data_IF_340998773415
#
_entry.id   IF_340998773415
#
_cell.length_a   1.000
_cell.length_b   1.000
_cell.length_c   1.000
_cell.angle_alpha   90.00
_cell.angle_beta   90.00
_cell.angle_gamma   90.00
#
_symmetry.space_group_name_H-M   'P 1'
#
loop_
_entity.id
_entity.type
_entity.pdbx_description
1 polymer ?
#
# COMPACT_ATOMS: atom_id res chain seq x y z
N UNK A 1 -35.57 -20.23 37.08
CA UNK A 1 -35.36 -20.46 38.77
C UNK A 1 -34.00 -19.91 39.41
N UNK A 2 -33.38 -19.19 40.01
CA UNK A 2 -32.79 -18.85 40.37
C UNK A 2 -31.09 -20.19 41.12
N UNK A 3 -30.26 -19.97 41.01
CA UNK A 3 -29.30 -20.98 41.48
C UNK A 3 -29.31 -20.86 42.69
N UNK A 4 -29.41 -20.60 43.45
CA UNK A 4 -29.70 -20.53 45.02
C UNK A 4 -29.83 -21.76 45.82
N UNK A 5 -30.42 -22.68 45.03
CA UNK A 5 -31.22 -23.98 46.11
C UNK A 5 -30.44 -25.54 45.35
N UNK A 6 -29.50 -25.40 44.50
CA UNK A 6 -28.56 -26.59 44.64
C UNK A 6 -27.93 -26.87 45.96
N UNK A 7 -28.11 -28.43 46.23
CA UNK A 7 -27.00 -28.07 47.40
C UNK A 7 -25.60 -28.25 47.06
N UNK A 8 -24.79 -27.93 47.81
CA UNK A 8 -23.28 -27.53 47.32
C UNK A 8 -22.44 -29.29 47.69
N UNK A 9 -22.21 -29.98 45.72
CA UNK A 9 -21.56 -30.78 46.11
C UNK A 9 -20.20 -31.07 47.32
N UNK A 10 -20.34 -31.42 47.99
CA UNK A 10 -18.63 -31.44 48.34
C UNK A 10 -18.23 -32.61 47.53
N UNK A 11 -17.16 -32.15 46.54
CA UNK A 11 -16.36 -32.98 45.59
C UNK A 11 -14.70 -32.46 45.79
N UNK A 12 -13.56 -34.36 45.60
CA UNK A 12 -12.40 -33.67 45.56
C UNK A 12 -11.99 -32.53 44.60
N UNK A 13 -11.29 -31.93 45.45
CA UNK A 13 -10.30 -31.03 45.27
C UNK A 13 -9.46 -31.21 43.61
N UNK A 14 -9.68 -30.85 42.88
CA UNK A 14 -8.65 -30.74 41.46
C UNK A 14 -6.92 -30.46 41.51
N UNK A 15 -6.45 -30.99 40.96
CA UNK A 15 -5.01 -31.11 40.96
C UNK A 15 -4.10 -29.81 40.97
N UNK A 16 -3.33 -29.62 41.82
CA UNK A 16 -2.73 -28.13 41.67
C UNK A 16 -2.47 -27.20 40.49
N UNK A 17 -2.18 -27.86 39.46
CA UNK A 17 -2.59 -27.53 37.79
C UNK A 17 -3.32 -27.12 37.66
N UNK A 18 -4.28 -27.62 38.10
CA UNK A 18 -5.30 -27.12 37.28
C UNK A 18 -6.49 -26.06 37.97
N UNK A 19 -6.01 -25.51 39.13
CA UNK A 19 -6.32 -24.22 40.23
C UNK A 19 -6.45 -23.31 39.18
N UNK A 20 -7.70 -22.74 39.28
CA UNK A 20 -7.57 -20.74 38.76
C UNK A 20 -6.32 -20.15 38.90
N UNK A 21 -6.00 -19.08 38.24
CA UNK A 21 -4.68 -18.64 38.30
C UNK A 21 -4.62 -17.38 39.35
N UNK A 22 -6.13 -17.21 40.26
CA UNK A 22 -5.99 -16.22 41.03
C UNK A 22 -5.60 -16.98 42.58
N UNK A 23 -6.06 -18.73 42.36
CA UNK A 23 -5.81 -19.54 43.96
C UNK A 23 -4.37 -20.16 43.41
N UNK A 24 -3.90 -20.17 42.09
CA UNK A 24 -2.16 -20.85 42.04
C UNK A 24 -1.14 -20.08 42.88
N UNK A 25 -1.50 -18.58 42.62
CA UNK A 25 -0.26 -17.87 42.72
C UNK A 25 -0.55 -17.23 44.54
N UNK A 26 -1.02 -17.90 44.81
CA UNK A 26 -1.55 -18.02 46.65
C UNK A 26 -0.31 -18.18 47.65
N UNK A 27 -0.03 -17.81 48.72
CA UNK A 27 0.92 -18.71 49.68
C UNK A 27 -0.04 -19.72 49.85
N UNK A 28 0.87 -20.98 50.00
CA UNK A 28 -0.14 -22.68 50.06
C UNK A 28 -0.52 -22.26 51.64
N UNK A 29 -0.49 -21.47 52.67
CA UNK A 29 -1.26 -20.88 53.84
C UNK A 29 -2.61 -20.62 53.70
N UNK A 30 -2.32 -19.57 52.82
CA UNK A 30 -3.68 -18.46 51.90
C UNK A 30 -4.12 -19.67 51.47
N UNK A 31 -3.56 -20.63 50.09
CA UNK A 31 -4.85 -21.22 49.65
C UNK A 31 -5.46 -22.47 50.44
N UNK A 32 -4.55 -22.51 51.35
CA UNK A 32 -5.24 -23.61 52.28
C UNK A 32 -6.79 -23.18 53.01
N UNK A 33 -6.65 -21.87 53.47
CA UNK A 33 -7.93 -21.64 54.11
C UNK A 33 -9.06 -21.08 52.72
N UNK A 34 -8.44 -21.12 51.90
CA UNK A 34 -9.65 -20.75 50.79
C UNK A 34 -10.39 -21.74 50.49
N UNK A 35 -9.93 -22.88 49.75
CA UNK A 35 -10.38 -23.62 49.43
C UNK A 35 -11.67 -24.78 50.08
N UNK A 36 -11.38 -24.78 51.67
CA UNK A 36 -13.06 -24.82 51.94
C UNK A 36 -14.41 -24.01 51.71
N UNK A 37 -13.83 -22.50 51.62
CA UNK A 37 -14.74 -21.76 51.23
C UNK A 37 -15.67 -21.47 49.86
N UNK A 38 -14.96 -22.28 49.07
CA UNK A 38 -15.48 -22.34 47.61
C UNK A 38 -16.61 -23.25 47.59
N UNK A 39 -17.66 -22.54 46.94
CA UNK A 39 -18.74 -23.48 46.64
C UNK A 39 -19.09 -23.61 44.90
N UNK A 40 -18.84 -25.33 45.04
CA UNK A 40 -18.72 -25.47 44.00
C UNK A 40 -20.17 -25.57 42.90
N UNK A 41 -20.14 -25.52 41.66
CA UNK A 41 -21.35 -24.89 41.05
C UNK A 41 -20.92 -26.41 39.58
N UNK A 42 -21.95 -26.85 39.70
CA UNK A 42 -22.35 -27.19 37.98
C UNK A 42 -23.33 -26.45 36.97
N UNK A 43 -22.95 -26.17 36.14
CA UNK A 43 -23.58 -25.22 35.31
C UNK A 43 -23.95 -25.64 33.75
N UNK A 44 -25.24 -25.95 33.49
CA UNK A 44 -25.54 -27.00 32.12
C UNK A 44 -25.41 -25.76 31.23
N UNK A 45 -24.79 -26.58 29.40
CA UNK A 45 -24.93 -25.36 28.53
C UNK A 45 -26.24 -24.23 28.37
N UNK A 46 -25.61 -23.31 28.62
CA UNK A 46 -26.66 -21.92 28.16
C UNK A 46 -27.25 -21.68 29.14
N UNK A 47 -26.24 -22.20 30.94
CA UNK A 47 -26.90 -21.67 32.57
C UNK A 47 -26.35 -20.40 32.61
N UNK A 48 -26.94 -19.91 33.00
CA UNK A 48 -27.02 -18.43 33.80
C UNK A 48 -26.05 -18.13 35.46
N UNK A 49 -24.99 -18.27 35.14
CA UNK A 49 -23.98 -17.86 36.18
C UNK A 49 -24.09 -16.64 37.13
N UNK A 50 -24.18 -15.27 36.61
CA UNK A 50 -24.57 -14.37 36.75
C UNK A 50 -25.58 -13.26 35.72
N UNK A 51 -26.56 -12.63 36.64
CA UNK A 51 -27.40 -11.96 35.90
C UNK A 51 -27.34 -10.46 35.78
N UNK A 52 -27.42 -9.75 34.97
CA UNK A 52 -26.85 -8.18 35.19
C UNK A 52 -28.32 -7.75 36.08
N UNK A 53 -28.25 -6.89 36.56
CA UNK A 53 -28.76 -6.06 37.82
C UNK A 53 -29.11 -7.07 39.22
N UNK A 54 -28.74 -8.07 39.39
CA UNK A 54 -28.67 -8.82 40.35
C UNK A 54 -27.70 -8.57 41.38
N UNK A 55 -27.92 -8.27 43.12
CA UNK A 55 -27.17 -8.12 44.15
C UNK A 55 -25.88 -8.48 43.74
N UNK A 56 -24.59 -8.39 43.86
CA UNK A 56 -23.18 -8.53 43.98
C UNK A 56 -22.97 -9.42 44.86
N UNK A 57 -22.89 -10.60 45.22
CA UNK A 57 -22.55 -11.15 46.51
C UNK A 57 -21.44 -12.20 46.73
N UNK A 58 -20.85 -12.65 45.12
CA UNK A 58 -19.74 -13.71 45.59
C UNK A 58 -18.74 -13.44 44.20
N UNK A 59 -17.90 -13.79 44.19
CA UNK A 59 -16.34 -13.97 43.24
C UNK A 59 -16.68 -15.12 43.04
N UNK A 60 -16.13 -14.96 41.72
CA UNK A 60 -16.54 -16.74 40.44
C UNK A 60 -15.48 -16.63 40.37
N UNK A 61 -14.76 -17.93 39.90
CA UNK A 61 -13.85 -18.46 39.56
C UNK A 61 -14.22 -19.74 38.07
N UNK A 62 -14.19 -19.24 37.04
CA UNK A 62 -14.36 -20.70 36.03
C UNK A 62 -13.07 -21.95 36.10
N UNK A 63 -13.73 -22.58 36.00
CA UNK A 63 -12.69 -24.18 36.55
C UNK A 63 -13.09 -25.13 34.99
N UNK A 64 -13.61 -25.23 34.27
CA UNK A 64 -13.71 -25.69 33.29
C UNK A 64 -14.71 -25.01 32.68
N UNK A 65 -14.75 -25.27 31.18
CA UNK A 65 -16.01 -24.85 29.91
C UNK A 65 -15.41 -23.24 29.79
N UNK A 66 -16.43 -22.74 29.41
CA UNK A 66 -16.35 -21.54 28.47
C UNK A 66 -17.82 -20.46 29.17
N UNK A 67 -17.67 -19.28 29.03
CA UNK A 67 -18.81 -18.68 29.49
C UNK A 67 -18.37 -17.45 28.97
N UNK A 68 -19.71 -16.85 28.42
CA UNK A 68 -20.12 -15.36 27.77
C UNK A 68 -20.51 -14.37 28.24
N UNK A 69 -19.98 -13.23 28.71
CA UNK A 69 -20.53 -12.61 28.76
C UNK A 69 -21.05 -11.55 27.84
N UNK A 70 -22.24 -11.14 28.37
CA UNK A 70 -23.61 -9.95 27.73
C UNK A 70 -23.48 -9.26 28.34
N UNK A 71 -24.23 -7.41 28.13
CA UNK A 71 -24.72 -6.64 28.63
C UNK A 71 -26.22 -6.76 27.09
N UNK A 72 -27.41 -5.91 28.32
CA UNK A 72 -28.60 -5.86 27.73
C UNK A 72 -28.38 -4.25 27.01
N UNK A 73 -28.68 -4.00 26.09
CA UNK A 73 -28.64 -2.68 25.38
C UNK A 73 -29.95 -3.25 24.75
N UNK A 74 -31.17 -2.26 25.15
CA UNK A 74 -32.44 -2.26 24.99
C UNK A 74 -33.17 -3.34 25.01
N UNK A 75 -32.83 -4.30 25.59
CA UNK A 75 -33.61 -5.81 25.16
C UNK A 75 -33.37 -6.78 24.42
N UNK A 76 -32.13 -6.24 23.59
CA UNK A 76 -31.23 -7.16 22.95
C UNK A 76 -29.63 -7.77 23.64
N UNK A 77 -28.75 -9.18 23.78
CA UNK A 77 -27.88 -9.00 24.78
C UNK A 77 -27.11 -8.83 23.67
N UNK A 78 -25.96 -8.14 24.15
CA UNK A 78 -24.66 -7.47 23.11
C UNK A 78 -23.42 -8.40 23.64
N UNK A 79 -22.90 -9.19 22.99
CA UNK A 79 -21.61 -9.80 23.38
C UNK A 79 -20.49 -8.54 23.84
N UNK A 80 -19.96 -8.76 24.85
CA UNK A 80 -19.36 -8.20 26.08
C UNK A 80 -17.95 -8.46 25.63
N UNK A 81 -17.34 -9.95 25.91
CA UNK A 81 -16.46 -10.87 25.79
C UNK A 81 -16.95 -12.44 26.36
N UNK A 82 -15.82 -12.69 26.30
CA UNK A 82 -15.35 -14.33 26.66
C UNK A 82 -14.94 -14.91 27.82
N UNK A 83 -15.44 -15.72 28.43
CA UNK A 83 -14.35 -16.62 29.76
C UNK A 83 -13.91 -17.85 30.00
N UNK A 84 -12.51 -17.72 29.85
CA UNK A 84 -12.33 -19.66 29.73
C UNK A 84 -11.45 -19.96 30.90
N UNK A 85 -11.49 -21.30 31.30
CA UNK A 85 -11.40 -21.97 32.68
C UNK A 85 -10.00 -21.34 33.17
N UNK A 86 -9.65 -20.89 34.95
CA UNK A 86 -8.67 -20.08 34.82
C UNK A 86 -9.39 -18.59 34.84
N UNK A 87 -9.79 -18.06 34.63
CA UNK A 87 -10.53 -16.57 34.85
C UNK A 87 -12.09 -16.53 35.76
N UNK A 88 -11.36 -15.57 36.48
CA UNK A 88 -12.46 -14.92 37.83
C UNK A 88 -13.27 -13.82 37.17
N UNK A 89 -14.51 -13.66 37.83
CA UNK A 89 -15.28 -12.54 37.32
C UNK A 89 -16.12 -12.33 38.61
N UNK A 90 -16.73 -11.49 37.75
CA UNK A 90 -17.97 -10.44 39.15
C UNK A 90 -17.66 -9.62 40.49
N UNK A 91 -16.65 -9.56 40.44
CA UNK A 91 -15.32 -8.86 41.22
C UNK A 91 -15.76 -7.44 40.88
N UNK A 92 -16.42 -6.96 39.97
CA UNK A 92 -16.20 -5.15 39.85
C UNK A 92 -17.78 -5.01 40.43
N UNK A 93 -19.10 -5.49 40.47
CA UNK A 93 -20.38 -5.42 41.48
C UNK A 93 -19.37 -5.20 42.73
N UNK A 94 -18.69 -6.55 43.24
CA UNK A 94 -18.36 -6.17 44.82
C UNK A 94 -17.59 -5.30 45.29
N UNK A 95 -16.56 -4.99 44.37
CA UNK A 95 -15.75 -3.93 44.76
C UNK A 95 -16.56 -2.42 44.62
N UNK A 96 -17.41 -2.10 43.85
CA UNK A 96 -17.76 -0.86 43.52
C UNK A 96 -19.60 -0.87 44.35
N UNK A 97 -19.58 -1.87 44.64
CA UNK A 97 -20.92 -1.73 45.87
C UNK A 97 -22.53 -1.61 45.19
N UNK A 98 -21.77 -2.06 43.48
CA UNK A 98 -23.45 -2.22 42.45
C UNK A 98 -24.07 -3.62 42.45
N UNK A 99 -25.01 -3.25 41.44
CA UNK A 99 -25.60 -4.41 41.17
C UNK A 99 -24.84 -5.39 40.15
N UNK A 100 -25.16 -6.25 39.37
CA UNK A 100 -24.18 -6.88 38.87
C UNK A 100 -24.20 -6.13 36.99
N UNK A 101 -22.90 -5.75 36.42
CA UNK A 101 -22.84 -5.03 35.28
C UNK A 101 -23.17 -5.55 34.47
N UNK A 102 -23.62 -6.89 33.99
CA UNK A 102 -23.08 -7.53 33.02
C UNK A 102 -23.65 -9.10 33.42
N UNK A 103 -24.75 -10.14 32.31
CA UNK A 103 -24.62 -11.21 32.59
C UNK A 103 -23.45 -12.28 32.11
N UNK A 104 -23.71 -13.25 32.57
CA UNK A 104 -22.72 -14.23 31.97
C UNK A 104 -23.19 -15.47 31.87
N UNK A 105 -23.22 -16.27 30.90
CA UNK A 105 -23.89 -17.75 30.56
C UNK A 105 -23.00 -18.62 30.36
N UNK A 106 -22.86 -19.94 30.75
CA UNK A 106 -22.14 -20.72 30.11
C UNK A 106 -22.19 -21.33 28.69
N UNK A 107 -21.12 -21.09 27.87
CA UNK A 107 -21.72 -21.67 26.49
C UNK A 107 -21.01 -23.00 26.23
N UNK A 108 -21.66 -24.05 26.90
CA UNK A 108 -21.46 -25.45 26.74
C UNK A 108 -21.19 -26.02 28.45
N UNK A 109 -21.09 -27.04 29.01
CA UNK A 109 -20.80 -27.59 30.32
C UNK A 109 -19.71 -26.49 30.85
N UNK A 110 -20.13 -26.02 32.07
CA UNK A 110 -19.09 -25.33 33.16
C UNK A 110 -18.91 -25.85 34.02
N UNK A 111 -17.92 -25.73 34.92
CA UNK A 111 -17.70 -25.74 36.43
C UNK A 111 -17.18 -24.48 36.68
N UNK A 112 -18.07 -24.03 38.01
CA UNK A 112 -17.41 -22.80 38.55
C UNK A 112 -17.81 -22.72 40.03
N UNK A 113 -16.61 -22.08 40.99
CA UNK A 113 -16.58 -22.19 42.20
C UNK A 113 -17.46 -20.90 42.52
N UNK A 114 -17.47 -20.77 43.48
CA UNK A 114 -18.38 -19.36 44.17
C UNK A 114 -17.95 -19.23 45.31
N UNK A 115 -17.14 -18.13 45.88
CA UNK A 115 -16.75 -17.60 46.84
C UNK A 115 -17.50 -16.42 47.24
N UNK A 116 -18.27 -16.26 48.65
CA UNK A 116 -19.07 -15.63 48.58
C UNK A 116 -18.56 -14.36 49.80
N UNK A 117 -19.55 -13.14 49.43
CA UNK A 117 -18.57 -11.94 50.20
C UNK A 117 -18.49 -12.07 51.45
N UNK A 118 -18.95 -12.77 52.65
CA UNK A 118 -18.60 -13.38 54.09
C UNK A 118 -17.27 -14.22 53.98
N UNK A 119 -16.84 -15.10 52.69
CA UNK A 119 -15.59 -15.72 52.55
C UNK A 119 -14.59 -15.06 52.21
N UNK A 120 -14.93 -14.03 51.45
CA UNK A 120 -14.05 -13.04 51.30
C UNK A 120 -13.15 -12.05 52.63
N UNK A 121 -14.61 -11.79 52.88
CA UNK A 121 -14.37 -10.61 54.40
C UNK A 121 -13.59 -11.79 55.51
N UNK A 122 -13.99 -13.10 55.30
CA UNK A 122 -13.22 -13.55 56.64
C UNK A 122 -12.19 -13.91 56.30
N UNK A 123 -11.52 -14.95 54.93
CA UNK A 123 -10.19 -14.44 54.45
C UNK A 123 -9.42 -13.58 55.08
N UNK A 124 -9.81 -12.24 54.64
CA UNK A 124 -9.01 -10.63 54.80
C UNK A 124 -8.64 -10.50 56.18
N UNK A 125 -9.50 -10.80 57.09
CA UNK A 125 -9.28 -10.65 58.16
C UNK A 125 -8.37 -11.60 58.85
N UNK A 126 -8.41 -12.71 58.46
CA UNK A 126 -7.68 -14.19 58.97
C UNK A 126 -6.03 -14.40 58.72
N UNK A 127 -6.27 -13.90 56.93
CA UNK A 127 -5.00 -13.96 56.59
C UNK A 127 -4.35 -12.94 56.24
N UNK A 128 -5.25 -11.65 56.10
CA UNK A 128 -4.59 -10.07 55.34
C UNK A 128 -4.45 -10.75 54.44
N UNK A 129 -4.94 -11.33 53.23
CA UNK A 129 -5.16 -11.30 51.72
C UNK A 129 -6.32 -11.24 51.56
N UNK A 130 -6.29 -9.59 50.80
CA UNK A 130 -7.47 -9.66 49.66
C UNK A 130 -7.78 -10.12 48.58
N UNK A 131 -8.30 -11.06 48.17
CA UNK A 131 -8.50 -11.73 47.17
C UNK A 131 -9.09 -10.96 45.80
N UNK A 132 -10.07 -9.74 46.15
CA UNK A 132 -11.25 -9.20 45.26
C UNK A 132 -9.94 -8.26 44.93
N UNK A 133 -9.18 -7.44 45.60
CA UNK A 133 -8.54 -6.81 44.96
C UNK A 133 -6.98 -7.17 43.95
N UNK A 134 -6.85 -8.55 44.26
CA UNK A 134 -5.77 -8.94 43.73
C UNK A 134 -6.55 -9.33 42.06
N UNK A 135 -7.54 -10.00 42.34
CA UNK A 135 -8.54 -10.08 41.05
C UNK A 135 -8.69 -9.33 39.71
N UNK A 136 -9.08 -7.77 40.99
CA UNK A 136 -9.75 -6.31 40.14
C UNK A 136 -8.13 -6.59 39.51
N UNK A 137 -6.79 -6.09 40.08
CA UNK A 137 -5.59 -5.78 39.63
C UNK A 137 -5.43 -6.29 38.29
N UNK A 138 -5.07 -8.32 37.85
CA UNK A 138 -5.03 -8.47 37.32
C UNK A 138 -5.76 -8.12 36.24
N UNK A 139 -7.23 -7.94 36.26
CA UNK A 139 -7.99 -7.68 34.86
C UNK A 139 -7.60 -6.13 34.65
N UNK A 140 -7.27 -5.49 35.25
CA UNK A 140 -6.88 -4.28 35.07
C UNK A 140 -5.57 -3.78 34.64
N UNK A 141 -4.45 -4.68 34.98
CA UNK A 141 -3.05 -5.07 33.95
C UNK A 141 -3.71 -5.54 32.59
N UNK A 142 -4.39 -6.59 32.39
CA UNK A 142 -4.50 -7.04 31.22
C UNK A 142 -5.42 -6.59 30.14
N UNK A 143 -6.12 -5.38 30.83
CA UNK A 143 -6.96 -4.68 30.07
C UNK A 143 -6.11 -3.77 29.60
N UNK A 144 -4.91 -3.17 30.48
CA UNK A 144 -3.93 -1.92 30.03
C UNK A 144 -3.25 -2.51 29.11
N UNK A 145 -2.61 -3.75 29.08
CA UNK A 145 -1.73 -4.13 28.08
C UNK A 145 -2.25 -4.52 26.84
N UNK A 146 -3.72 -4.81 26.71
CA UNK A 146 -4.72 -4.50 25.41
C UNK A 146 -4.76 -3.16 24.78
N UNK A 147 -5.03 -2.30 25.77
CA UNK A 147 -5.46 -0.77 25.32
C UNK A 147 -3.75 -0.24 24.74
N UNK A 148 -2.67 -0.66 25.28
CA UNK A 148 -1.57 -0.47 24.69
C UNK A 148 -0.79 -0.87 23.54
N UNK A 149 -1.39 -2.65 23.28
CA UNK A 149 -1.11 -3.25 22.13
C UNK A 149 -1.93 -2.24 21.03
N UNK A 150 -3.34 -1.97 21.20
CA UNK A 150 -4.24 -1.08 20.12
C UNK A 150 -3.93 0.14 19.95
N UNK A 151 -3.41 1.07 20.90
CA UNK A 151 -3.14 2.34 20.75
C UNK A 151 -1.44 2.05 19.73
N UNK A 152 -0.80 1.16 19.97
CA UNK A 152 0.91 0.89 19.49
C UNK A 152 0.70 0.69 17.44
N UNK A 153 -1.01 -0.67 17.15
CA UNK A 153 -1.26 -0.80 15.87
C UNK A 153 -1.72 0.53 15.54
N UNK A 154 -2.82 0.99 15.78
CA UNK A 154 -3.33 2.30 15.78
C UNK A 154 -2.38 3.47 15.27
N UNK A 155 -1.92 3.86 16.32
CA UNK A 155 -0.27 5.05 16.08
C UNK A 155 0.52 4.65 14.53
N UNK A 156 1.32 3.55 14.46
CA UNK A 156 1.39 2.40 13.60
C UNK A 156 0.89 2.77 11.97
N UNK A 157 -0.70 2.29 12.12
CA UNK A 157 -1.47 2.35 10.92
C UNK A 157 -1.44 4.35 10.36
N UNK A 158 -1.62 4.80 11.69
CA UNK A 158 -1.65 6.56 11.03
C UNK A 158 -0.27 6.70 10.27
N UNK A 159 0.57 6.40 11.26
CA UNK A 159 1.80 7.09 10.61
C UNK A 159 2.10 6.35 9.16
N UNK A 160 1.91 5.38 8.93
CA UNK A 160 2.31 4.75 7.70
C UNK A 160 0.84 5.28 6.31
N UNK A 161 -0.09 5.71 7.00
CA UNK A 161 -1.30 6.89 5.96
C UNK A 161 -0.67 7.59 6.02
N UNK A 162 -0.49 8.56 6.77
CA UNK A 162 0.18 10.06 6.82
C UNK A 162 1.62 10.14 5.87
N UNK A 163 2.54 9.08 6.20
CA UNK A 163 3.44 8.51 5.26
C UNK A 163 2.82 8.74 3.53
N UNK A 164 2.15 7.43 3.80
CA UNK A 164 1.42 7.77 2.36
C UNK A 164 0.93 8.72 1.63
N UNK A 165 -0.07 9.76 2.23
CA UNK A 165 -0.27 10.42 2.12
C UNK A 165 0.21 11.87 1.48
N UNK A 166 1.67 11.93 2.57
CA UNK A 166 2.63 12.68 1.95
C UNK A 166 3.27 12.73 0.48
N UNK A 167 3.38 11.35 0.25
CA UNK A 167 4.25 11.17 -0.90
C UNK A 167 3.48 11.62 -2.36
N UNK A 168 2.04 11.05 -1.86
CA UNK A 168 1.02 11.35 -2.83
C UNK A 168 0.84 12.72 -3.29
N UNK A 169 0.84 13.45 -1.86
CA UNK A 169 0.78 15.21 -2.30
C UNK A 169 1.86 15.72 -3.36
N UNK A 170 3.50 14.90 -2.52
CA UNK A 170 4.60 15.88 -3.08
C UNK A 170 4.46 15.03 -4.40
N UNK A 171 4.01 14.08 -4.97
CA UNK A 171 4.05 13.86 -6.42
C UNK A 171 3.09 14.69 -7.36
N UNK A 172 1.96 14.93 -6.62
CA UNK A 172 1.07 15.83 -7.04
C UNK A 172 1.98 16.93 -7.56
N UNK A 173 2.44 17.40 -6.78
CA UNK A 173 2.89 18.71 -6.53
C UNK A 173 3.85 18.78 -7.86
N UNK A 174 4.77 17.69 -7.76
CA UNK A 174 5.72 17.55 -8.91
C UNK A 174 5.48 17.28 -10.06
N UNK A 175 4.40 16.83 -10.36
CA UNK A 175 3.33 16.32 -11.83
C UNK A 175 2.92 17.90 -12.09
N UNK A 176 2.13 18.35 -11.07
CA UNK A 176 1.96 19.80 -11.37
C UNK A 176 2.66 20.36 -12.04
N UNK A 177 3.80 20.68 -11.61
CA UNK A 177 5.26 21.55 -11.72
C UNK A 177 5.86 21.16 -13.22
N UNK A 178 5.75 19.90 -13.53
CA UNK A 178 6.27 19.26 -15.06
C UNK A 178 5.16 19.65 -15.92
N UNK A 179 3.62 19.46 -15.77
CA UNK A 179 2.80 19.95 -16.83
C UNK A 179 2.62 21.64 -16.83
N UNK A 180 3.24 22.59 -16.01
CA UNK A 180 3.43 23.84 -16.40
C UNK A 180 4.49 23.91 -17.03
N UNK A 181 5.44 23.31 -16.96
CA UNK A 181 7.11 23.36 -17.46
C UNK A 181 6.50 22.98 -18.99
N UNK A 182 5.98 21.80 -19.75
CA UNK A 182 5.82 21.02 -20.77
C UNK A 182 4.29 22.00 -21.34
N UNK A 183 3.60 23.14 -20.73
CA UNK A 183 3.01 23.76 -21.00
C UNK A 183 3.52 24.94 -21.43
N UNK A 184 4.75 25.48 -20.96
CA UNK A 184 5.51 26.81 -21.39
C UNK A 184 6.46 26.23 -23.00
N UNK A 185 6.64 25.18 -22.68
CA UNK A 185 7.85 24.21 -23.81
C UNK A 185 6.64 24.58 -24.96
N UNK A 186 5.65 23.68 -24.86
CA UNK A 186 5.33 23.79 -26.64
C UNK A 186 4.79 25.07 -26.46
N UNK A 187 4.04 26.30 -25.84
CA UNK A 187 3.35 27.56 -25.91
C UNK A 187 4.81 28.22 -26.71
N UNK A 188 6.26 27.98 -26.37
CA UNK A 188 7.82 28.51 -26.20
C UNK A 188 7.70 28.10 -27.75
N UNK A 189 7.66 26.61 -28.42
CA UNK A 189 7.32 26.56 -30.15
C UNK A 189 6.81 26.72 -30.65
N UNK A 190 5.60 27.06 -30.37
CA UNK A 190 4.57 27.44 -31.15
C UNK A 190 4.86 29.13 -31.61
N UNK A 191 5.26 29.99 -30.33
CA UNK A 191 5.38 31.51 -30.96
C UNK A 191 6.75 31.55 -31.84
N UNK A 192 7.36 30.83 -31.46
CA UNK A 192 8.96 30.54 -31.91
C UNK A 192 8.81 30.18 -33.67
N UNK A 193 8.25 29.09 -33.83
CA UNK A 193 7.29 29.00 -35.32
C UNK A 193 6.97 30.04 -35.95
N UNK A 194 5.68 30.99 -34.98
CA UNK A 194 4.82 31.81 -35.68
C UNK A 194 6.21 33.25 -35.48
N UNK A 195 7.17 33.79 -34.93
CA UNK A 195 7.86 34.64 -35.15
C UNK A 195 9.02 34.24 -36.17
N UNK A 196 9.74 33.40 -36.34
CA UNK A 196 10.98 32.83 -37.28
C UNK A 196 10.10 32.38 -38.58
N UNK A 197 8.82 33.13 -39.35
CA UNK A 197 8.04 32.63 -40.35
C UNK A 197 8.74 31.84 -41.84
N UNK A 198 10.67 32.15 -41.88
CA UNK A 198 11.40 32.12 -42.57
C UNK A 198 12.46 30.48 -42.18
N UNK A 199 11.95 29.48 -43.21
CA UNK A 199 13.18 28.72 -42.98
C UNK A 199 14.03 27.57 -42.18
N UNK A 200 14.25 28.26 -40.72
CA UNK A 200 14.65 27.33 -39.97
C UNK A 200 14.75 26.07 -39.89
N UNK A 201 15.46 25.13 -39.48
CA UNK A 201 14.97 24.11 -39.24
C UNK A 201 13.94 23.47 -37.91
N UNK A 202 12.75 22.62 -38.21
CA UNK A 202 12.54 22.68 -36.55
C UNK A 202 13.68 22.08 -35.44
N UNK A 203 14.44 21.33 -35.55
CA UNK A 203 15.50 21.25 -34.98
C UNK A 203 16.17 21.92 -33.71
N UNK A 204 16.74 22.97 -35.06
CA UNK A 204 17.24 23.86 -34.48
C UNK A 204 16.59 25.04 -33.53
N UNK A 205 15.00 24.47 -33.55
CA UNK A 205 14.42 25.41 -32.95
C UNK A 205 14.23 24.94 -31.38
N UNK A 206 13.64 23.54 -31.83
CA UNK A 206 13.31 22.87 -30.33
C UNK A 206 14.72 22.16 -29.77
N UNK A 207 15.01 22.04 -30.16
CA UNK A 207 16.75 21.40 -29.36
C UNK A 207 16.62 22.55 -28.00
N UNK A 208 17.07 23.83 -28.49
CA UNK A 208 17.73 24.77 -27.19
C UNK A 208 16.85 24.58 -26.21
N UNK A 209 15.09 24.66 -27.02
CA UNK A 209 14.15 24.76 -25.78
C UNK A 209 13.81 23.66 -24.81
N UNK A 210 14.03 22.38 -26.11
CA UNK A 210 14.37 20.93 -24.96
C UNK A 210 15.26 21.23 -23.95
N UNK A 211 16.00 21.48 -24.16
CA UNK A 211 17.46 21.87 -23.20
C UNK A 211 16.89 22.58 -22.06
N UNK A 212 16.62 23.53 -21.98
CA UNK A 212 15.77 24.76 -21.23
C UNK A 212 14.88 23.64 -20.45
N UNK A 213 14.24 23.06 -20.73
CA UNK A 213 12.87 22.44 -20.31
C UNK A 213 13.30 21.22 -19.53
N UNK A 214 14.59 20.81 -20.15
CA UNK A 214 15.14 19.78 -19.10
C UNK A 214 16.03 19.99 -17.77
N UNK A 215 16.57 21.18 -18.06
CA UNK A 215 17.49 22.14 -17.07
C UNK A 215 16.10 21.96 -16.12
N UNK A 216 14.87 22.87 -16.55
CA UNK A 216 13.80 23.19 -15.13
C UNK A 216 13.53 21.92 -14.55
N UNK A 217 13.36 21.01 -15.84
CA UNK A 217 12.56 19.52 -15.21
C UNK A 217 13.46 19.09 -13.93
N UNK A 218 15.29 19.00 -14.07
CA UNK A 218 16.17 18.70 -13.44
C UNK A 218 16.43 19.85 -12.07
N UNK A 219 15.74 20.78 -12.16
CA UNK A 219 15.39 21.98 -11.25
C UNK A 219 14.48 21.06 -9.58
N UNK A 220 13.22 21.10 -10.81
CA UNK A 220 12.17 20.60 -10.11
C UNK A 220 12.72 19.52 -9.62
N UNK A 221 13.13 18.47 -10.31
CA UNK A 221 13.40 16.97 -9.52
C UNK A 221 14.12 17.19 -8.11
N UNK A 222 15.55 17.91 -8.87
CA UNK A 222 16.39 18.16 -7.10
C UNK A 222 15.67 18.84 -6.20
N UNK A 223 14.83 20.10 -6.61
CA UNK A 223 14.17 21.03 -5.04
C UNK A 223 12.86 19.58 -5.01
N UNK A 224 12.30 18.76 -5.50
CA UNK A 224 11.74 17.48 -4.59
C UNK A 224 11.88 17.09 -3.27
N UNK A 225 13.60 16.65 -3.59
CA UNK A 225 13.76 16.05 -2.67
C UNK A 225 14.07 14.84 -3.23
N UNK A 226 13.22 13.82 -3.58
CA UNK A 226 13.41 12.45 -4.20
C UNK A 226 15.21 12.24 -4.56
N UNK A 227 15.34 11.03 -4.02
CA UNK A 227 16.35 10.29 -4.67
C UNK A 227 16.75 10.22 -6.34
N UNK A 228 17.44 10.35 -7.08
CA UNK A 228 18.03 10.21 -8.70
C UNK A 228 17.18 8.83 -8.90
N UNK A 229 17.45 7.99 -8.17
CA UNK A 229 16.76 6.42 -8.26
C UNK A 229 15.18 6.53 -8.55
N UNK A 230 14.73 7.17 -7.93
CA UNK A 230 13.34 7.69 -7.83
C UNK A 230 12.89 7.90 -9.10
N UNK A 231 13.65 8.85 -10.41
CA UNK A 231 13.39 8.83 -11.41
C UNK A 231 14.06 8.34 -12.70
N UNK A 232 14.30 6.87 -12.14
CA UNK A 232 14.81 5.80 -12.90
C UNK A 232 16.46 5.69 -12.91
N UNK A 233 17.28 6.74 -12.50
CA UNK A 233 18.72 6.66 -12.41
C UNK A 233 19.15 6.14 -11.66
N UNK A 234 18.91 4.83 -12.52
CA UNK A 234 19.31 3.39 -11.71
C UNK A 234 20.16 2.18 -12.68
N UNK A 235 21.68 2.49 -11.87
CA UNK A 235 22.10 0.97 -12.53
C UNK A 235 21.97 -0.56 -12.10
N UNK A 236 21.22 -0.81 -11.11
CA UNK A 236 20.59 -1.57 -10.75
C UNK A 236 20.78 -2.82 -11.90
N UNK A 237 20.63 -4.25 -11.86
CA UNK A 237 20.68 -5.38 -12.66
C UNK A 237 20.62 -4.63 -14.44
N UNK A 238 21.81 -3.79 -14.65
CA UNK A 238 21.92 -3.17 -16.09
C UNK A 238 22.41 -4.00 -17.22
N UNK A 239 23.00 -5.09 -16.84
CA UNK A 239 22.93 -5.67 -18.19
C UNK A 239 21.71 -6.55 -18.39
N UNK A 240 21.18 -6.86 -17.36
CA UNK A 240 19.69 -7.29 -18.23
C UNK A 240 18.93 -6.54 -18.33
N UNK A 241 18.78 -5.36 -17.79
CA UNK A 241 18.53 -4.51 -18.59
C UNK A 241 18.47 -3.91 -20.12
N UNK A 242 19.77 -4.21 -20.23
CA UNK A 242 20.60 -3.61 -21.63
C UNK A 242 20.20 -5.19 -22.74
N UNK A 243 20.24 -6.05 -21.78
CA UNK A 243 19.80 -7.70 -23.13
C UNK A 243 18.08 -7.22 -23.57
N UNK A 244 17.55 -6.99 -22.64
CA UNK A 244 16.10 -7.09 -22.50
C UNK A 244 15.93 -6.02 -23.43
N UNK A 245 16.20 -4.76 -23.18
CA UNK A 245 16.07 -3.73 -23.92
C UNK A 245 16.85 -4.11 -25.84
N UNK A 246 17.47 -4.37 -25.54
CA UNK A 246 17.76 -5.11 -27.10
C UNK A 246 17.32 -6.00 -27.44
N UNK A 247 16.79 -6.93 -26.76
CA UNK A 247 16.14 -8.27 -27.65
C UNK A 247 14.25 -7.40 -28.20
N UNK A 248 14.00 -6.69 -26.69
CA UNK A 248 12.58 -6.24 -27.53
C UNK A 248 12.55 -4.87 -28.37
N UNK A 249 13.59 -4.03 -28.52
CA UNK A 249 13.93 -3.35 -29.52
C UNK A 249 14.02 -4.42 -30.84
N UNK A 250 14.89 -4.73 -31.01
CA UNK A 250 15.10 -5.75 -32.19
C UNK A 250 13.36 -6.21 -32.63
N UNK A 251 12.69 -7.06 -31.81
CA UNK A 251 11.08 -7.51 -32.15
C UNK A 251 10.85 -6.43 -32.87
N UNK A 252 11.00 -5.08 -32.09
CA UNK A 252 10.35 -3.41 -32.79
C UNK A 252 10.50 -4.06 -34.29
N UNK A 253 11.60 -3.25 -34.25
CA UNK A 253 12.27 -3.12 -35.26
C UNK A 253 11.73 -4.18 -36.54
N UNK A 254 11.68 -5.04 -36.05
CA UNK A 254 11.25 -6.41 -37.07
C UNK A 254 10.14 -5.85 -37.11
N UNK A 255 8.86 -5.59 -36.60
CA UNK A 255 7.61 -5.59 -36.93
C UNK A 255 7.41 -4.40 -37.78
N UNK A 256 8.40 -3.24 -37.37
CA UNK A 256 8.01 -2.10 -37.81
C UNK A 256 8.22 -2.37 -39.54
N UNK A 257 9.42 -2.86 -39.68
CA UNK A 257 10.12 -3.20 -40.68
C UNK A 257 8.83 -4.03 -41.70
N UNK A 258 8.36 -4.81 -41.23
CA UNK A 258 7.96 -5.93 -42.06
C UNK A 258 6.30 -5.16 -41.95
N UNK A 259 5.60 -4.18 -41.32
CA UNK A 259 4.56 -3.18 -41.44
C UNK A 259 5.00 -2.83 -42.45
N UNK A 260 6.06 -1.93 -43.08
CA UNK A 260 6.09 -1.28 -43.95
C UNK A 260 7.11 -1.78 -45.16
N UNK A 261 6.75 -3.04 -45.13
CA UNK A 261 7.05 -4.08 -46.38
C UNK A 261 5.92 -4.69 -46.76
N UNK A 262 5.05 -4.73 -45.82
CA UNK A 262 3.49 -5.11 -45.76
C UNK A 262 2.13 -4.25 -46.81
N UNK A 263 2.84 -2.56 -46.18
CA UNK A 263 2.01 -1.57 -47.06
C UNK A 263 2.91 -1.29 -48.77
N UNK A 264 4.28 -1.17 -48.74
CA UNK A 264 5.03 -0.96 -50.09
C UNK A 264 4.15 -1.84 -50.68
N UNK A 265 4.16 -3.56 -50.70
CA UNK A 265 3.42 -4.60 -51.25
C UNK A 265 1.72 -4.06 -51.44
N UNK A 266 1.36 -3.47 -50.91
CA UNK A 266 -0.20 -2.70 -51.30
C UNK A 266 -0.27 -1.76 -51.76
N UNK A 267 1.10 -1.16 -52.31
CA UNK A 267 1.46 0.18 -53.19
C UNK A 267 1.17 1.21 -52.59
N UNK A 268 1.34 1.50 -51.33
CA UNK A 268 0.69 2.48 -50.34
C UNK A 268 1.93 2.81 -49.41
N UNK A 269 1.86 4.56 -49.65
CA UNK A 269 1.11 5.81 -49.99
C UNK A 269 1.16 5.34 -51.04
N UNK A 270 1.99 5.45 -51.94
CA UNK A 270 2.14 5.44 -53.35
C UNK A 270 3.15 4.25 -53.99
N UNK A 271 3.21 3.98 -55.66
CA UNK A 271 4.07 3.09 -55.93
C UNK A 271 5.32 3.84 -55.88
N UNK A 272 6.50 2.81 -55.98
CA UNK A 272 7.87 3.37 -55.94
C UNK A 272 8.81 3.80 -54.95
N UNK A 273 8.24 2.98 -53.88
CA UNK A 273 8.95 3.32 -52.70
C UNK A 273 9.86 2.06 -51.94
N UNK A 274 11.00 2.63 -51.71
CA UNK A 274 11.96 1.80 -51.38
C UNK A 274 11.96 0.98 -50.25
N UNK A 275 12.03 -0.14 -49.61
CA UNK A 275 12.10 -0.93 -47.87
C UNK A 275 12.88 0.23 -47.64
N UNK A 276 14.42 0.09 -48.04
CA UNK A 276 15.29 0.82 -47.10
C UNK A 276 15.85 2.32 -48.05
N UNK A 277 16.24 2.87 -47.18
CA UNK A 277 17.01 4.14 -48.14
C UNK A 277 18.17 4.30 -47.90
N UNK A 278 19.00 4.94 -48.35
CA UNK A 278 19.87 5.62 -48.14
C UNK A 278 20.34 6.05 -46.66
N UNK A 279 21.34 5.89 -46.13
CA UNK A 279 21.89 6.43 -44.88
C UNK A 279 21.99 7.97 -44.48
N UNK A 280 22.77 8.50 -45.90
CA UNK A 280 22.88 9.57 -45.90
C UNK A 280 22.06 10.72 -46.27
N UNK A 281 21.57 11.59 -45.79
CA UNK A 281 20.45 12.68 -46.76
C UNK A 281 21.13 13.40 -47.65
N UNK A 282 19.77 13.85 -48.29
CA UNK A 282 20.31 14.95 -49.83
C UNK A 282 21.51 16.34 -49.23
N UNK A 283 21.37 16.66 -47.77
CA UNK A 283 21.97 17.76 -47.45
C UNK A 283 23.42 17.06 -47.21
N UNK A 284 24.03 15.99 -47.42
CA UNK A 284 25.27 15.45 -47.38
C UNK A 284 25.67 14.56 -45.83
N UNK A 285 26.69 14.15 -45.54
CA UNK A 285 26.75 13.14 -44.34
C UNK A 285 27.33 14.28 -43.15
N UNK A 286 27.63 14.96 -43.12
CA UNK A 286 28.10 16.00 -42.29
C UNK A 286 26.65 16.58 -41.43
N UNK A 287 25.81 16.85 -42.15
CA UNK A 287 24.39 16.75 -41.59
C UNK A 287 23.50 15.94 -41.36
N UNK A 288 24.14 14.52 -41.30
CA UNK A 288 23.04 13.42 -41.48
C UNK A 288 23.82 12.93 -39.77
N UNK A 289 25.08 13.16 -39.79
CA UNK A 289 26.11 12.81 -38.53
C UNK A 289 25.36 13.75 -37.81
N UNK A 290 25.23 14.96 -37.54
CA UNK A 290 24.99 16.28 -36.68
C UNK A 290 23.34 16.24 -36.49
N UNK A 291 22.73 15.31 -37.07
CA UNK A 291 21.18 15.25 -37.14
C UNK A 291 21.21 14.03 -36.26
N UNK A 292 22.06 13.27 -36.14
CA UNK A 292 22.26 11.84 -35.33
C UNK A 292 22.78 11.60 -34.37
N UNK A 293 23.86 12.69 -33.97
CA UNK A 293 24.60 12.53 -32.59
C UNK A 293 23.45 13.86 -31.85
N UNK A 294 22.78 14.92 -32.31
CA UNK A 294 21.77 15.35 -31.70
C UNK A 294 20.76 14.38 -31.40
N UNK A 295 20.15 13.45 -32.15
CA UNK A 295 19.20 12.63 -31.58
C UNK A 295 19.60 11.69 -30.63
N UNK A 296 20.52 11.17 -30.47
CA UNK A 296 21.35 10.32 -30.05
C UNK A 296 21.52 11.02 -28.25
N UNK A 297 21.97 12.24 -28.07
CA UNK A 297 21.78 13.02 -27.17
C UNK A 297 20.45 13.51 -26.41
N UNK A 298 19.69 13.74 -27.42
CA UNK A 298 18.12 14.30 -27.06
C UNK A 298 17.35 13.15 -26.42
N UNK A 299 17.36 12.11 -27.04
CA UNK A 299 16.27 10.85 -26.64
C UNK A 299 16.49 10.60 -25.50
N UNK A 300 17.59 10.28 -24.39
CA UNK A 300 17.76 10.13 -23.29
C UNK A 300 17.04 11.11 -22.13
N UNK A 301 17.32 12.91 -22.97
CA UNK A 301 16.59 13.72 -22.20
C UNK A 301 14.83 13.42 -21.98
N UNK A 302 14.41 13.53 -23.47
CA UNK A 302 13.25 13.12 -23.45
C UNK A 302 12.69 12.22 -22.32
N UNK A 303 13.24 10.85 -22.66
CA UNK A 303 12.68 10.02 -21.71
C UNK A 303 12.85 10.12 -20.39
N UNK A 304 13.81 10.91 -19.80
CA UNK A 304 13.81 11.35 -18.71
C UNK A 304 12.28 12.33 -18.04
N UNK A 305 12.37 13.30 -18.84
CA UNK A 305 11.12 13.80 -18.63
C UNK A 305 9.77 13.29 -18.91
N UNK A 306 9.43 11.88 -20.02
CA UNK A 306 8.26 11.56 -19.95
C UNK A 306 8.32 9.78 -19.25
N UNK A 307 9.99 9.32 -18.98
CA UNK A 307 9.28 8.31 -18.16
C UNK A 307 10.10 8.47 -16.52
N UNK A 308 11.07 8.87 -17.01
CA UNK A 308 11.24 9.27 -15.29
C UNK A 308 10.22 10.17 -14.57
N UNK A 309 10.19 11.55 -15.01
CA UNK A 309 9.63 12.51 -14.55
C UNK A 309 7.96 12.15 -14.32
N UNK A 310 7.46 12.32 -15.46
CA UNK A 310 6.15 12.13 -15.81
C UNK A 310 5.14 10.75 -15.59
N UNK A 311 5.44 9.72 -15.90
CA UNK A 311 5.12 8.16 -15.81
C UNK A 311 5.51 7.84 -14.34
N UNK A 312 6.83 8.48 -14.09
CA UNK A 312 7.04 8.08 -12.50
C UNK A 312 6.38 8.69 -11.58
N UNK A 313 6.13 9.31 -11.55
CA UNK A 313 5.05 10.55 -10.45
C UNK A 313 3.93 10.00 -11.09
N UNK A 314 3.21 9.42 -11.96
CA UNK A 314 1.93 9.40 -11.80
C UNK A 314 1.79 7.81 -11.34
N UNK A 315 2.70 7.12 -11.65
CA UNK A 315 2.57 5.65 -11.26
C UNK A 315 2.86 6.02 -9.39
N UNK A 316 3.21 6.86 -8.98
CA UNK A 316 3.33 7.13 -6.98
C UNK A 316 1.97 7.86 -6.57
N UNK A 317 1.57 8.81 -7.93
CA UNK A 317 0.52 9.78 -7.51
C UNK A 317 -0.97 8.73 -7.80
N UNK A 318 -1.22 7.77 -8.74
CA UNK A 318 -2.40 7.34 -8.60
C UNK A 318 -2.90 6.41 -8.15
N UNK A 319 -3.91 5.79 -7.53
CA UNK A 319 -4.50 5.05 -7.15
C UNK A 319 -5.38 4.03 -7.61
N UNK A 320 -5.24 2.76 -7.07
CA UNK A 320 -6.82 1.82 -7.63
C UNK A 320 -6.13 1.02 -8.80
N UNK A 321 -6.88 -0.22 -9.45
CA UNK A 321 -6.75 -0.68 -10.33
C UNK A 321 -5.91 -0.23 -11.72
N UNK A 322 -4.78 -1.06 -12.15
CA UNK A 322 -3.97 -0.65 -13.89
C UNK A 322 -3.36 0.59 -13.63
N UNK A 323 -2.36 1.29 -12.07
CA UNK A 323 -1.88 1.93 -12.26
C UNK A 323 -1.08 2.57 -13.09
N UNK A 324 -0.14 1.18 -13.11
CA UNK A 324 1.04 1.03 -14.05
C UNK A 324 0.49 1.21 -15.89
N UNK A 325 -0.70 0.68 -15.99
CA UNK A 325 -1.09 1.01 -17.40
C UNK A 325 -1.47 2.66 -17.90
N UNK A 326 -2.51 3.09 -16.78
CA UNK A 326 -2.81 4.69 -16.73
C UNK A 326 -1.60 5.44 -16.64
N UNK A 327 -0.67 5.35 -15.97
CA UNK A 327 0.50 5.90 -16.14
C UNK A 327 1.08 6.20 -17.32
N UNK A 328 1.13 4.75 -17.68
CA UNK A 328 1.79 4.63 -19.32
C UNK A 328 0.83 5.82 -20.12
N UNK A 329 -0.22 5.14 -20.34
CA UNK A 329 -0.96 5.76 -21.20
C UNK A 329 -1.05 7.24 -21.29
N UNK A 330 -1.48 7.95 -19.85
CA UNK A 330 -1.09 9.10 -19.59
C UNK A 330 0.17 10.06 -19.71
N UNK A 331 1.08 9.51 -19.43
CA UNK A 331 2.41 10.09 -19.87
C UNK A 331 2.81 9.92 -21.26
N UNK A 332 2.63 9.26 -22.31
CA UNK A 332 3.09 8.96 -23.35
C UNK A 332 1.23 10.12 -24.36
N UNK A 333 0.42 10.18 -23.76
CA UNK A 333 -0.43 10.87 -24.73
C UNK A 333 0.19 12.41 -24.10
N UNK A 334 0.51 12.81 -23.11
CA UNK A 334 1.40 14.13 -23.27
C UNK A 334 2.79 14.39 -23.57
N UNK A 335 3.43 13.08 -24.58
CA UNK A 335 4.79 12.68 -24.98
C UNK A 335 4.34 13.03 -26.01
N UNK A 336 3.02 12.56 -26.92
CA UNK A 336 2.88 12.26 -28.66
C UNK A 336 2.35 14.14 -28.59
N UNK A 337 1.68 14.45 -28.15
CA UNK A 337 0.96 16.28 -28.03
C UNK A 337 2.11 17.05 -27.99
N UNK A 338 3.38 16.79 -27.29
CA UNK A 338 4.71 17.37 -27.60
C UNK A 338 5.25 17.31 -28.75
N UNK A 339 4.74 16.31 -29.99
CA UNK A 339 5.15 16.40 -30.87
C UNK A 339 4.18 16.54 -32.38
N UNK A 340 3.43 17.37 -31.53
CA UNK A 340 2.54 18.24 -32.50
C UNK A 340 2.57 19.36 -33.35
N UNK A 341 4.40 19.92 -32.87
CA UNK A 341 4.64 20.61 -33.53
C UNK A 341 5.45 20.47 -34.95
N UNK A 342 5.53 19.06 -35.50
CA UNK A 342 6.09 18.46 -36.58
C UNK A 342 4.68 18.03 -37.27
N UNK A 343 3.69 18.07 -37.06
CA UNK A 343 2.33 17.70 -37.56
C UNK A 343 1.45 17.05 -36.87
N UNK A 344 0.71 16.20 -36.83
CA UNK A 344 -0.76 15.35 -36.22
C UNK A 344 -0.55 14.16 -37.03
N UNK A 345 -0.06 13.98 -38.06
CA UNK A 345 0.40 12.68 -38.43
C UNK A 345 1.63 12.03 -37.91
N UNK A 346 2.79 12.79 -37.52
CA UNK A 346 3.82 12.36 -36.72
C UNK A 346 3.60 12.36 -35.45
N UNK A 347 2.78 13.02 -34.61
CA UNK A 347 2.59 12.96 -32.84
C UNK A 347 1.45 11.65 -33.50
N UNK A 348 0.66 11.38 -33.46
CA UNK A 348 -0.45 9.83 -34.16
C UNK A 348 0.56 8.84 -34.21
N UNK A 349 2.13 9.06 -34.77
CA UNK A 349 2.96 8.16 -34.99
C UNK A 349 4.13 7.61 -33.87
N UNK A 350 4.30 8.89 -33.34
CA UNK A 350 4.93 8.85 -32.01
C UNK A 350 4.34 8.31 -30.66
N UNK A 351 3.17 8.27 -31.05
CA UNK A 351 2.40 7.47 -29.72
C UNK A 351 2.73 5.78 -29.08
N UNK A 352 2.61 4.95 -30.68
CA UNK A 352 2.64 3.73 -30.43
C UNK A 352 4.35 3.25 -29.73
N UNK A 353 5.02 3.67 -30.41
CA UNK A 353 6.68 3.62 -29.97
C UNK A 353 6.98 4.42 -28.15
N UNK A 354 6.39 5.38 -28.35
CA UNK A 354 6.01 5.68 -27.28
C UNK A 354 5.27 5.18 -25.73
N UNK A 355 4.58 4.08 -26.09
CA UNK A 355 3.66 3.21 -25.51
C UNK A 355 4.74 1.60 -25.02
N UNK A 356 5.19 1.31 -26.20
CA UNK A 356 6.62 0.41 -25.77
C UNK A 356 7.42 0.58 -25.40
N UNK A 357 8.03 2.28 -25.00
CA UNK A 357 8.87 2.24 -23.91
C UNK A 357 8.56 2.95 -22.80
N UNK A 358 7.07 3.18 -22.80
CA UNK A 358 6.61 3.42 -21.49
C UNK A 358 5.78 2.42 -20.92
N UNK A 359 6.30 0.69 -21.66
CA UNK A 359 5.90 -0.41 -21.20
C UNK A 359 7.22 -0.45 -20.73
N UNK A 360 8.61 -0.27 -21.11
CA UNK A 360 9.68 -1.21 -21.16
C UNK A 360 9.87 -0.12 -19.69
N UNK A 361 9.75 1.23 -19.45
CA UNK A 361 10.40 1.21 -18.48
C UNK A 361 9.61 0.77 -17.23
N UNK A 362 8.45 0.80 -17.28
CA UNK A 362 7.79 -0.05 -16.19
C UNK A 362 7.87 -1.10 -15.74
N UNK A 363 8.71 -2.43 -16.60
CA UNK A 363 9.36 -3.51 -16.52
C UNK A 363 10.27 -2.99 -15.44
N UNK A 364 11.48 -2.26 -16.00
CA UNK A 364 12.72 -2.06 -15.58
C UNK A 364 13.13 -0.81 -14.50
N UNK A 365 11.85 0.23 -14.57
CA UNK A 365 12.29 0.83 -13.49
C UNK A 365 13.58 1.88 -13.90
N UNK A 366 14.18 2.08 -15.14
CA UNK A 366 15.87 2.19 -15.44
C UNK A 366 15.56 3.32 -16.21
N UNK A 367 16.12 4.51 -16.44
CA UNK A 367 16.23 4.72 -18.10
C UNK A 367 17.06 4.63 -18.93
N UNK A 368 18.33 4.04 -18.21
CA UNK A 368 18.95 2.86 -19.38
C UNK A 368 18.95 2.39 -20.41
N UNK A 369 17.43 1.64 -20.40
CA UNK A 369 17.19 0.37 -21.21
C UNK A 369 16.23 1.14 -22.15
N UNK A 370 15.16 2.11 -21.64
CA UNK A 370 14.33 2.57 -22.03
C UNK A 370 15.16 3.96 -23.49
N UNK A 371 16.73 4.33 -23.36
CA UNK A 371 16.69 5.34 -23.45
C UNK A 371 17.35 5.20 -24.78
N UNK A 372 18.35 3.64 -24.44
CA UNK A 372 19.01 2.50 -25.34
C UNK A 372 17.76 2.51 -26.93
N UNK A 373 16.71 1.77 -25.92
CA UNK A 373 16.06 1.66 -27.02
C UNK A 373 14.99 2.57 -28.26
N UNK A 374 15.27 3.93 -27.63
CA UNK A 374 14.77 5.02 -28.13
C UNK A 374 15.40 5.30 -28.89
N UNK A 375 16.71 5.55 -29.07
CA UNK A 375 17.61 6.23 -30.15
C UNK A 375 18.03 5.08 -30.97
N UNK A 376 18.20 3.30 -30.75
CA UNK A 376 18.29 2.13 -32.03
C UNK A 376 16.77 2.57 -32.52
N UNK A 377 15.88 2.90 -32.13
CA UNK A 377 14.32 2.68 -32.93
C UNK A 377 14.66 3.93 -33.52
N UNK A 378 14.57 5.08 -33.17
CA UNK A 378 14.60 6.14 -34.02
C UNK A 378 15.20 6.27 -35.06
N UNK A 379 16.83 5.92 -35.15
CA UNK A 379 18.06 5.89 -36.26
C UNK A 379 17.65 4.77 -37.17
N UNK A 380 16.78 3.56 -36.75
CA UNK A 380 16.74 2.90 -37.70
C UNK A 380 14.78 3.24 -38.60
N UNK A 381 14.06 3.79 -37.73
CA UNK A 381 12.71 4.45 -38.68
C UNK A 381 13.19 5.59 -38.81
N UNK A 382 14.25 6.99 -38.75
CA UNK A 382 14.41 7.57 -39.70
C UNK A 382 16.05 7.13 -40.29
N UNK A 383 16.53 6.58 -40.08
CA UNK A 383 18.05 6.74 -40.84
C UNK A 383 17.93 5.58 -41.72
N UNK A 384 17.70 4.24 -41.96
CA UNK A 384 17.14 3.03 -42.25
C UNK A 384 15.94 3.21 -42.97
N UNK A 385 14.83 3.46 -42.65
CA UNK A 385 13.26 3.03 -43.24
C UNK A 385 12.92 4.54 -43.71
N UNK A 386 13.27 5.60 -43.62
CA UNK A 386 12.55 6.88 -43.74
C UNK A 386 11.07 6.89 -43.69
N UNK A 387 10.62 6.01 -42.37
CA UNK A 387 8.95 6.62 -42.30
C UNK A 387 8.49 8.16 -42.96
N UNK A 388 9.42 8.74 -42.52
CA UNK A 388 9.17 10.21 -42.46
C UNK A 388 8.50 10.47 -43.60
N UNK A 389 8.65 9.81 -45.36
CA UNK A 389 8.44 9.90 -46.44
C UNK A 389 6.90 9.07 -46.98
N UNK A 390 6.19 8.33 -46.10
CA UNK A 390 5.38 7.84 -45.96
C UNK A 390 3.95 7.97 -45.33
N UNK A 391 4.24 9.45 -44.39
CA UNK A 391 3.44 10.24 -43.27
C UNK A 391 3.65 11.28 -44.10
#
# INVERSE_FOLDING_TARGET
MPLKDQPAARSALPPSADLPLLLRDLPPAVRSAVLPLLERLAIPPGGCILREGDPSDALYLLIRGQAVVSKDQGGQPMLVGRLSAGDSFGEVGLLTQEPRSTSVHADGPADVWRLPQSALDHLRRTTGTDLLTQSARRHATALGERLARVNTIAAETMQRHLEEFRMRVAFGTLFSNIILLLFLYVSGLGLLRYLTAAGASSTLISAPLLLAMAAGAAGIARLSGFSAATFGFTLTRWRWVIADSLLWTAVFCAAVTAAKALLLALEYPRPGLALFQPWVSAEGWQATLLAYALYTVLSPVQEFIARGLLQGSLQKMLAGRAVGLRAVLLSNAVFSICHQHLGTGYAVAVFLPGLFWGWMYARHGSLLGVSLSHILIGLWVTGVLDLASMV
#
